data_IF_551341108052
#
_entry.id   IF_551341108052
#
_cell.length_a   1.000
_cell.length_b   1.000
_cell.length_c   1.000
_cell.angle_alpha   90.00
_cell.angle_beta   90.00
_cell.angle_gamma   90.00
#
_symmetry.space_group_name_H-M   'P 1'
#
loop_
_entity.id
_entity.type
_entity.pdbx_description
1 polymer ?
#
# COMPACT_ATOMS: atom_id res chain seq x y z
N UNK A 1 -22.31 -33.50 -16.78
CA UNK A 1 -21.32 -33.14 -15.95
C UNK A 1 -21.24 -31.94 -16.26
N UNK A 2 -21.77 -30.87 -15.73
CA UNK A 2 -21.29 -29.28 -15.90
C UNK A 2 -21.21 -28.98 -14.28
N UNK A 3 -20.31 -28.57 -13.77
CA UNK A 3 -20.74 -28.43 -12.68
C UNK A 3 -18.60 -28.17 -11.79
N UNK A 4 -17.88 -28.01 -12.46
CA UNK A 4 -16.65 -27.75 -12.30
C UNK A 4 -15.94 -26.33 -12.79
N UNK A 5 -16.63 -25.36 -13.43
CA UNK A 5 -16.11 -24.53 -13.65
C UNK A 5 -16.02 -23.13 -12.70
N UNK A 6 -17.56 -23.16 -12.39
CA UNK A 6 -18.02 -22.77 -11.05
C UNK A 6 -17.37 -22.13 -10.02
N UNK A 7 -17.01 -23.26 -9.24
CA UNK A 7 -16.06 -23.58 -8.34
C UNK A 7 -14.98 -22.79 -8.18
N UNK A 8 -14.08 -22.96 -9.53
CA UNK A 8 -12.71 -22.58 -10.08
C UNK A 8 -12.57 -20.54 -9.68
N UNK A 9 -13.61 -20.50 -10.27
CA UNK A 9 -13.89 -18.83 -10.52
C UNK A 9 -13.95 -17.79 -9.48
N UNK A 10 -14.99 -18.79 -8.53
CA UNK A 10 -15.05 -17.96 -7.18
C UNK A 10 -14.14 -17.15 -6.41
N UNK A 11 -13.00 -17.71 -6.30
CA UNK A 11 -11.99 -17.27 -5.22
C UNK A 11 -11.12 -16.59 -6.16
N UNK A 12 -10.84 -16.41 -7.74
CA UNK A 12 -10.17 -15.49 -8.24
C UNK A 12 -11.00 -14.51 -8.44
N UNK A 13 -11.93 -14.14 -8.37
CA UNK A 13 -13.16 -12.70 -8.55
C UNK A 13 -13.23 -12.24 -7.17
N UNK A 14 -12.92 -12.99 -6.44
CA UNK A 14 -12.53 -12.62 -4.74
C UNK A 14 -11.50 -11.70 -4.20
N UNK A 15 -10.13 -12.39 -5.30
CA UNK A 15 -8.65 -12.19 -5.00
C UNK A 15 -8.65 -10.85 -6.01
N UNK A 16 -9.08 -10.71 -7.09
CA UNK A 16 -9.31 -9.64 -7.67
C UNK A 16 -10.54 -8.22 -7.18
N UNK A 17 -11.46 -8.69 -6.58
CA UNK A 17 -12.02 -7.17 -6.19
C UNK A 17 -11.59 -7.20 -4.81
N UNK A 18 -10.80 -7.98 -3.94
CA UNK A 18 -10.02 -7.56 -2.67
C UNK A 18 -8.59 -6.63 -3.03
N UNK A 19 -7.78 -6.74 -4.17
CA UNK A 19 -6.41 -5.93 -5.11
C UNK A 19 -7.05 -5.00 -5.58
N UNK A 20 -8.38 -4.85 -6.29
CA UNK A 20 -8.79 -3.90 -6.81
C UNK A 20 -9.42 -2.69 -5.38
N UNK A 21 -9.97 -3.01 -4.38
CA UNK A 21 -9.89 -2.71 -3.08
C UNK A 21 -9.36 -2.00 -2.34
N UNK A 22 -8.27 -2.73 -2.24
CA UNK A 22 -6.72 -1.98 -1.88
C UNK A 22 -6.30 -0.97 -2.65
N UNK A 23 -6.05 -1.28 -4.24
CA UNK A 23 -5.94 -0.06 -5.11
C UNK A 23 -6.57 1.22 -4.73
N UNK A 24 -7.81 0.80 -4.70
CA UNK A 24 -8.59 2.69 -4.30
C UNK A 24 -8.21 3.33 -3.35
N UNK A 25 -7.89 2.25 -2.34
CA UNK A 25 -7.65 2.60 -0.46
C UNK A 25 -6.14 3.50 -0.75
N UNK A 26 -5.36 2.61 -1.37
CA UNK A 26 -4.00 2.90 -1.19
C UNK A 26 -3.96 4.17 -2.18
N UNK A 27 -4.50 4.13 -3.36
CA UNK A 27 -4.76 5.88 -4.39
C UNK A 27 -5.09 6.87 -3.57
N UNK A 28 -6.42 6.60 -2.62
CA UNK A 28 -6.71 7.73 -1.36
C UNK A 28 -5.71 7.77 -0.67
N UNK A 29 -5.16 7.12 -0.32
CA UNK A 29 -4.17 7.33 0.97
C UNK A 29 -2.73 8.10 0.14
N UNK A 30 -2.78 8.12 -0.98
CA UNK A 30 -1.75 8.83 -1.38
C UNK A 30 -2.23 10.39 -2.12
N UNK A 31 -3.19 10.55 -1.93
CA UNK A 31 -4.25 11.64 -2.39
C UNK A 31 -4.11 12.87 -0.96
N UNK A 32 -4.00 12.01 -0.05
CA UNK A 32 -4.07 12.72 1.53
C UNK A 32 -2.40 13.42 1.96
N UNK A 33 -1.61 12.90 0.82
CA UNK A 33 0.00 13.29 1.26
C UNK A 33 0.01 14.49 1.05
N UNK A 34 0.63 15.02 2.26
CA UNK A 34 1.28 17.19 2.16
C UNK A 34 2.15 16.98 0.97
N UNK A 35 2.78 18.57 0.34
CA UNK A 35 3.24 18.71 -0.77
C UNK A 35 4.90 18.42 -0.02
N UNK A 36 5.06 18.37 1.23
CA UNK A 36 6.29 17.89 2.06
C UNK A 36 6.50 16.41 1.98
N UNK A 37 5.51 15.91 1.03
CA UNK A 37 5.37 13.95 0.94
C UNK A 37 4.96 13.51 2.44
N UNK A 38 5.01 13.93 3.16
CA UNK A 38 4.59 13.07 4.49
C UNK A 38 2.86 13.45 4.74
N UNK A 39 2.34 12.73 5.98
CA UNK A 39 1.02 12.97 5.86
C UNK A 39 0.98 13.53 7.45
N UNK A 40 2.08 14.89 7.68
CA UNK A 40 1.99 15.71 8.91
C UNK A 40 2.24 14.42 10.16
N UNK A 41 1.27 14.57 11.69
CA UNK A 41 1.63 13.56 12.57
C UNK A 41 1.35 11.96 12.29
N UNK A 42 0.62 11.75 11.43
CA UNK A 42 -0.07 10.35 10.84
C UNK A 42 1.17 9.69 10.01
N UNK A 43 1.56 10.56 9.17
CA UNK A 43 3.51 9.83 8.47
C UNK A 43 3.66 8.35 9.25
N UNK A 44 3.51 8.44 10.76
CA UNK A 44 4.01 6.64 10.88
C UNK A 44 3.64 5.74 10.59
N UNK A 45 2.22 6.79 10.94
CA UNK A 45 0.68 5.17 10.80
C UNK A 45 0.64 5.18 9.55
N UNK A 46 0.68 5.95 8.91
CA UNK A 46 0.74 5.99 7.38
C UNK A 46 1.43 4.90 6.30
N UNK A 47 2.80 5.12 7.09
CA UNK A 47 3.93 4.48 6.69
C UNK A 47 3.66 2.81 7.01
N UNK A 48 3.35 3.16 8.26
CA UNK A 48 3.28 1.20 8.59
C UNK A 48 1.68 0.76 7.84
N UNK A 49 0.58 1.59 7.76
CA UNK A 49 -0.77 1.03 6.85
C UNK A 49 0.15 0.63 5.36
N UNK A 50 0.80 1.31 4.69
CA UNK A 50 1.46 0.81 3.20
C UNK A 50 2.60 0.00 3.34
N UNK A 51 3.19 -0.46 4.16
CA UNK A 51 4.24 -1.26 4.79
C UNK A 51 3.51 -2.62 4.72
N UNK A 52 2.28 -2.91 6.06
CA UNK A 52 1.07 -3.88 6.18
C UNK A 52 0.36 -4.30 4.73
N UNK A 53 -0.28 -3.29 4.28
CA UNK A 53 -0.94 -3.61 2.71
C UNK A 53 -0.03 -4.14 2.10
N UNK A 54 1.17 -4.63 2.06
CA UNK A 54 2.36 -5.20 0.89
C UNK A 54 2.01 -4.68 -0.54
N UNK A 55 2.00 -3.40 -0.23
CA UNK A 55 2.08 -2.09 -1.39
C UNK A 55 2.86 -1.74 -1.80
N UNK A 56 4.55 -2.76 -1.47
CA UNK A 56 5.87 -1.84 -1.92
C UNK A 56 5.48 -2.25 -3.78
N UNK A 57 4.74 -2.91 -4.08
CA UNK A 57 4.90 -2.98 -5.77
C UNK A 57 4.53 -1.74 -6.32
N UNK A 58 3.36 -0.89 -5.29
CA UNK A 58 2.59 0.05 -6.20
C UNK A 58 3.92 1.44 -6.08
N UNK A 59 4.59 1.60 -5.13
CA UNK A 59 4.81 2.11 -4.80
C UNK A 59 6.60 2.57 -5.42
N UNK A 60 7.14 1.39 -5.91
CA UNK A 60 8.09 1.72 -6.81
C UNK A 60 7.92 2.42 -7.96
N UNK A 61 7.01 3.14 -8.41
CA UNK A 61 6.90 3.68 -9.89
C UNK A 61 8.19 4.47 -10.26
N UNK A 62 8.63 5.18 -9.24
CA UNK A 62 9.92 5.88 -10.01
C UNK A 62 10.70 6.34 -9.15
N UNK A 63 12.06 6.85 -9.16
CA UNK A 63 13.04 6.90 -8.55
C UNK A 63 12.66 7.89 -7.21
N UNK A 64 12.25 8.81 -7.40
CA UNK A 64 11.79 9.62 -6.22
C UNK A 64 10.97 8.96 -5.71
N UNK A 65 9.99 8.60 -5.88
CA UNK A 65 9.18 7.52 -4.98
C UNK A 65 9.50 6.60 -4.07
N UNK A 66 10.51 6.07 -4.84
CA UNK A 66 11.59 4.92 -4.33
C UNK A 66 12.55 5.55 -2.86
N UNK A 67 13.03 6.60 -2.98
CA UNK A 67 13.66 7.71 -2.55
C UNK A 67 13.22 7.87 -1.14
N UNK A 68 11.96 8.51 -1.61
CA UNK A 68 10.93 9.03 -0.08
C UNK A 68 10.75 7.90 0.57
N UNK A 69 10.25 6.85 -0.07
CA UNK A 69 10.11 5.43 0.66
C UNK A 69 11.19 5.13 2.12
N UNK A 70 12.40 5.02 1.11
CA UNK A 70 13.59 4.89 2.30
C UNK A 70 14.09 5.65 2.84
N UNK A 71 13.71 7.01 2.89
CA UNK A 71 13.90 8.03 3.76
C UNK A 71 12.71 8.07 4.76
N UNK A 72 11.50 7.71 4.85
CA UNK A 72 10.26 7.29 5.87
C UNK A 72 10.42 6.34 6.13
N UNK A 73 11.11 4.80 5.75
CA UNK A 73 11.45 3.70 6.44
C UNK A 73 12.78 4.45 7.46
N UNK A 74 13.94 4.99 6.57
CA UNK A 74 14.66 5.39 7.95
C UNK A 74 14.36 6.23 9.47
N UNK A 75 13.22 7.36 9.04
CA UNK A 75 13.07 8.13 10.14
C UNK A 75 12.28 6.83 10.81
N UNK A 76 11.68 5.82 10.33
CA UNK A 76 11.12 4.88 11.05
C UNK A 76 11.52 4.11 12.30
N UNK A 77 12.22 3.71 11.63
CA UNK A 77 13.75 3.18 12.46
C UNK A 77 14.09 4.16 13.89
N UNK A 78 14.30 5.32 13.20
CA UNK A 78 15.05 6.04 14.27
C UNK A 78 14.14 6.01 15.42
N UNK A 79 12.94 6.42 14.99
CA UNK A 79 11.52 6.36 16.01
C UNK A 79 11.50 5.18 16.95
N UNK A 80 12.04 4.32 16.54
CA UNK A 80 11.66 3.12 16.46
C UNK A 80 13.03 2.30 17.97
N UNK A 81 14.30 3.47 17.58
CA UNK A 81 15.31 3.18 18.41
C UNK A 81 15.40 3.85 20.00
N UNK A 82 14.40 4.73 19.30
CA UNK A 82 13.94 5.94 21.09
C UNK A 82 13.47 5.11 22.47
#
# INVERSE_FOLDING_TARGET
MVGKSEDTLAPLLRNLTVVHKRNISLSWLFSQRHENFGWGDETPRMLTALYLSDAKSLLQKNTTDMLMIKQLEMQLLLAMVK
#
